data_IF_608989196607
#
_entry.id   IF_608989196607
#
_cell.length_a   1.000
_cell.length_b   1.000
_cell.length_c   1.000
_cell.angle_alpha   90.00
_cell.angle_beta   90.00
_cell.angle_gamma   90.00
#
_symmetry.space_group_name_H-M   'P 1'
#
loop_
_entity.id
_entity.type
_entity.pdbx_description
1 polymer ?
#
# COMPACT_ATOMS: atom_id res chain seq x y z
N UNK A 1 29.71 -45.85 12.95
CA UNK A 1 29.25 -44.90 13.45
C UNK A 1 30.06 -43.40 12.89
N UNK A 2 31.30 -43.56 12.86
CA UNK A 2 32.00 -42.26 12.45
C UNK A 2 32.28 -42.49 11.19
N UNK A 3 32.65 -43.10 10.44
CA UNK A 3 32.01 -42.93 8.68
C UNK A 3 30.68 -42.91 8.07
N UNK A 4 29.93 -43.15 8.87
CA UNK A 4 28.34 -42.55 8.46
C UNK A 4 28.28 -41.10 8.84
N UNK A 5 28.74 -40.53 10.28
CA UNK A 5 28.81 -39.22 10.55
C UNK A 5 29.80 -38.46 8.91
N UNK A 6 30.75 -38.98 9.17
CA UNK A 6 31.36 -38.03 7.70
C UNK A 6 31.09 -37.93 6.23
N UNK A 7 30.36 -39.23 6.06
CA UNK A 7 29.83 -39.10 4.76
C UNK A 7 28.39 -38.66 4.67
N UNK A 8 27.91 -38.44 5.94
CA UNK A 8 26.58 -37.62 5.99
C UNK A 8 27.18 -36.04 6.03
N UNK A 9 28.08 -35.71 6.56
CA UNK A 9 28.60 -33.92 6.83
C UNK A 9 28.97 -33.64 5.17
N UNK A 10 29.90 -34.69 4.56
CA UNK A 10 30.43 -34.33 3.16
C UNK A 10 29.31 -34.43 2.24
N UNK A 11 27.86 -35.02 2.15
CA UNK A 11 26.60 -35.16 1.61
C UNK A 11 25.96 -33.22 1.98
N UNK A 12 26.20 -33.12 2.90
CA UNK A 12 25.58 -31.86 3.72
C UNK A 12 26.34 -30.59 3.43
N UNK A 13 27.73 -30.76 2.77
CA UNK A 13 28.85 -30.28 2.41
C UNK A 13 28.73 -29.81 0.78
N UNK A 14 28.38 -31.07 -0.25
CA UNK A 14 28.08 -31.31 -1.32
C UNK A 14 26.80 -30.48 -1.59
N UNK A 15 26.01 -30.70 -1.08
CA UNK A 15 24.47 -30.12 -1.77
C UNK A 15 24.49 -28.70 -1.49
N UNK A 16 25.42 -28.15 0.23
CA UNK A 16 25.53 -26.42 0.54
C UNK A 16 26.33 -25.64 -0.84
N UNK A 17 27.38 -26.43 -1.23
CA UNK A 17 28.17 -26.14 -2.40
C UNK A 17 27.46 -25.87 -3.59
N UNK A 18 26.45 -26.77 -4.28
CA UNK A 18 25.84 -27.25 -4.42
C UNK A 18 24.46 -25.76 -4.57
N UNK A 19 24.41 -25.81 -3.75
CA UNK A 19 23.11 -24.32 -3.52
C UNK A 19 23.30 -22.96 -3.84
N UNK A 20 25.32 -23.19 -3.34
CA UNK A 20 25.74 -22.09 -3.27
C UNK A 20 25.96 -21.46 -4.97
N UNK A 21 26.30 -22.56 -5.75
CA UNK A 21 26.59 -22.38 -7.30
C UNK A 21 25.26 -22.50 -7.57
N UNK A 22 23.99 -22.10 -7.18
CA UNK A 22 22.23 -22.45 -8.02
C UNK A 22 22.15 -20.73 -8.77
N UNK A 23 22.66 -19.97 -7.89
CA UNK A 23 22.95 -18.19 -8.44
C UNK A 23 23.02 -18.57 -10.20
N UNK A 24 21.48 -18.13 -10.67
CA UNK A 24 22.16 -17.75 -12.52
C UNK A 24 23.13 -16.63 -12.48
N UNK A 25 23.51 -17.12 -13.92
CA UNK A 25 24.58 -16.59 -14.31
C UNK A 25 24.20 -15.60 -14.91
N UNK A 26 25.12 -14.17 -14.88
CA UNK A 26 25.16 -12.83 -15.34
C UNK A 26 23.40 -11.77 -14.53
N UNK A 27 23.00 -12.43 -13.22
CA UNK A 27 22.39 -11.70 -12.47
C UNK A 27 22.56 -10.89 -11.42
N UNK A 28 21.64 -9.81 -11.16
CA UNK A 28 22.34 -8.77 -10.28
C UNK A 28 23.43 -9.28 -8.86
N UNK A 29 24.44 -8.66 -8.24
CA UNK A 29 25.25 -8.83 -7.62
C UNK A 29 24.38 -9.40 -6.23
N UNK A 30 24.95 -10.34 -5.03
CA UNK A 30 24.02 -10.41 -3.93
C UNK A 30 24.31 -11.52 -3.23
N UNK A 31 23.85 -12.47 -2.60
CA UNK A 31 23.94 -13.30 -1.28
C UNK A 31 23.27 -14.67 -1.97
N UNK A 32 23.62 -15.80 -1.38
CA UNK A 32 22.51 -16.97 -1.57
C UNK A 32 22.05 -16.92 -0.30
N UNK A 33 22.77 -17.12 0.79
CA UNK A 33 22.31 -17.33 1.75
C UNK A 33 22.56 -18.55 3.08
N UNK A 34 21.49 -18.93 3.25
CA UNK A 34 21.39 -20.83 3.96
C UNK A 34 20.38 -21.50 2.49
N UNK A 35 20.74 -22.64 2.77
CA UNK A 35 19.66 -23.48 2.12
C UNK A 35 18.60 -23.62 2.87
N UNK A 36 17.06 -23.71 1.93
CA UNK A 36 16.06 -23.83 2.21
C UNK A 36 15.34 -21.95 3.22
N UNK A 37 16.01 -21.61 3.66
CA UNK A 37 15.91 -20.10 4.60
C UNK A 37 16.64 -19.17 3.95
N UNK A 38 17.09 -19.57 3.15
CA UNK A 38 18.06 -18.10 1.94
C UNK A 38 18.62 -16.74 3.05
N UNK A 39 18.38 -16.16 3.09
CA UNK A 39 18.74 -14.62 3.69
C UNK A 39 17.76 -14.17 4.77
N UNK A 40 16.57 -14.70 5.23
CA UNK A 40 15.82 -14.98 6.13
C UNK A 40 16.38 -14.14 7.68
N UNK A 41 17.53 -15.04 8.01
CA UNK A 41 18.15 -15.01 8.99
C UNK A 41 18.97 -13.55 8.82
N UNK A 42 19.59 -13.54 8.07
CA UNK A 42 20.07 -12.20 7.92
C UNK A 42 19.13 -11.03 8.23
N UNK A 43 18.04 -10.82 7.45
CA UNK A 43 16.90 -9.92 7.63
C UNK A 43 16.35 -9.55 9.44
N UNK A 44 16.54 -10.90 9.46
CA UNK A 44 15.53 -10.69 11.15
C UNK A 44 16.77 -10.58 12.27
N UNK A 45 18.18 -10.43 12.28
CA UNK A 45 18.92 -10.68 12.85
C UNK A 45 19.49 -9.04 12.56
N UNK A 46 19.34 -8.07 11.45
CA UNK A 46 19.61 -6.69 11.19
C UNK A 46 18.51 -5.96 11.94
N UNK A 47 17.22 -6.48 11.45
CA UNK A 47 15.83 -5.89 12.20
C UNK A 47 14.78 -6.50 12.38
N UNK A 48 14.52 -6.94 13.06
CA UNK A 48 13.52 -8.46 13.63
C UNK A 48 12.45 -7.62 12.84
N UNK A 49 11.75 -6.40 13.52
CA UNK A 49 10.48 -5.51 13.34
C UNK A 49 10.69 -5.38 11.75
N UNK A 50 11.70 -5.15 11.28
CA UNK A 50 11.59 -4.33 9.91
C UNK A 50 12.74 -4.78 9.03
N UNK A 51 12.76 -6.34 8.77
CA UNK A 51 13.05 -6.81 8.19
C UNK A 51 13.74 -6.48 6.70
N UNK A 52 12.79 -5.64 6.09
CA UNK A 52 13.32 -5.09 4.76
C UNK A 52 14.49 -4.19 4.80
N UNK A 53 14.88 -3.61 5.62
CA UNK A 53 15.93 -2.66 6.10
C UNK A 53 17.33 -3.29 5.70
N UNK A 54 17.68 -4.69 5.77
CA UNK A 54 18.34 -5.21 5.17
C UNK A 54 18.70 -5.00 4.07
N UNK A 55 17.69 -4.82 3.05
CA UNK A 55 18.03 -4.96 1.13
C UNK A 55 18.70 -3.94 1.12
N UNK A 56 18.22 -2.46 1.25
CA UNK A 56 19.18 -1.16 1.73
C UNK A 56 20.15 -1.08 1.95
N UNK A 57 20.38 -1.45 3.25
CA UNK A 57 21.92 -1.65 3.88
C UNK A 57 22.59 -2.50 3.20
N UNK A 58 22.35 -3.85 2.57
CA UNK A 58 23.00 -4.41 1.87
C UNK A 58 23.48 -4.27 0.63
N UNK A 59 22.33 -3.45 -0.22
CA UNK A 59 22.44 -2.20 -2.31
C UNK A 59 23.79 -1.61 -1.38
N UNK A 60 23.57 -0.94 -0.45
CA UNK A 60 24.75 0.04 -0.14
C UNK A 60 26.35 -0.51 0.51
N UNK A 61 26.29 -1.58 1.00
CA UNK A 61 27.56 -2.66 0.98
C UNK A 61 27.54 -2.94 -0.73
N UNK A 62 26.92 -3.60 -1.24
CA UNK A 62 27.76 -3.85 -2.84
C UNK A 62 27.45 -3.19 -3.39
N UNK A 63 27.41 -1.52 -3.31
CA UNK A 63 27.01 -0.42 -4.11
C UNK A 63 26.36 -0.83 -5.56
N UNK A 64 25.47 -1.71 -4.90
CA UNK A 64 24.78 -1.69 -6.27
C UNK A 64 23.05 -1.54 -6.56
N UNK A 65 22.60 -0.63 -6.91
CA UNK A 65 21.28 -0.32 -6.94
C UNK A 65 19.95 -1.55 -6.93
N UNK A 66 20.53 -2.60 -7.47
CA UNK A 66 20.23 -4.17 -8.24
C UNK A 66 20.73 -4.87 -7.10
N UNK A 67 19.94 -5.82 -6.51
CA UNK A 67 20.67 -6.95 -5.53
C UNK A 67 20.00 -8.42 -6.18
N UNK A 68 20.50 -9.53 -5.87
CA UNK A 68 19.72 -10.35 -6.09
C UNK A 68 19.85 -11.01 -4.45
N UNK A 69 19.16 -12.24 -4.06
CA UNK A 69 19.12 -13.18 -3.34
C UNK A 69 18.40 -14.71 -3.34
N UNK A 70 18.06 -15.28 -2.33
CA UNK A 70 17.26 -16.64 -2.07
C UNK A 70 16.15 -16.11 -1.02
N UNK A 71 15.08 -16.12 -0.61
CA UNK A 71 13.94 -15.44 0.26
C UNK A 71 13.40 -17.26 0.17
N UNK A 72 13.91 -18.02 1.13
CA UNK A 72 13.76 -19.04 1.40
C UNK A 72 14.02 -20.03 -0.37
N UNK A 73 13.54 -20.68 -0.97
CA UNK A 73 13.31 -21.19 -2.21
C UNK A 73 13.47 -20.20 -3.39
N UNK A 74 12.66 -18.82 -2.84
CA UNK A 74 12.52 -18.12 -4.28
C UNK A 74 13.46 -17.20 -4.63
N UNK A 75 14.68 -17.31 -5.66
CA UNK A 75 15.53 -16.52 -6.60
C UNK A 75 14.69 -15.07 -6.51
N UNK A 76 14.82 -14.05 -5.58
CA UNK A 76 14.39 -12.96 -5.36
C UNK A 76 15.59 -11.35 -5.92
N UNK A 77 15.24 -10.31 -6.75
CA UNK A 77 15.84 -9.36 -7.55
C UNK A 77 15.38 -8.42 -6.78
N UNK A 78 15.95 -7.52 -5.77
CA UNK A 78 14.98 -6.29 -5.59
C UNK A 78 15.99 -5.08 -6.20
N UNK A 79 15.09 -3.93 -6.22
CA UNK A 79 15.73 -2.48 -6.84
C UNK A 79 15.76 -1.38 -5.37
N UNK A 80 16.90 -0.67 -5.41
CA UNK A 80 16.61 -0.35 -4.20
C UNK A 80 16.67 0.99 -4.50
N UNK A 81 16.45 1.44 -6.14
CA UNK A 81 16.58 3.16 -6.15
C UNK A 81 15.56 3.45 -6.99
N UNK A 82 15.66 4.64 -6.98
CA UNK A 82 13.87 5.62 -7.77
C UNK A 82 13.86 4.87 -9.24
N UNK A 83 15.06 4.72 -9.86
CA UNK A 83 14.95 4.49 -11.37
C UNK A 83 14.64 2.93 -11.88
N UNK A 84 15.32 2.14 -11.16
CA UNK A 84 15.27 0.88 -11.14
C UNK A 84 13.99 0.40 -10.71
N UNK A 85 13.31 0.91 -9.35
CA UNK A 85 11.98 0.40 -8.85
C UNK A 85 10.92 0.95 -10.25
N UNK A 86 11.11 2.01 -10.57
CA UNK A 86 10.06 2.44 -12.00
C UNK A 86 10.03 1.49 -12.95
N UNK A 87 11.57 1.53 -13.17
CA UNK A 87 11.23 0.64 -14.41
C UNK A 87 11.16 -0.98 -14.26
N UNK A 88 11.18 -1.16 -12.86
CA UNK A 88 10.41 -2.83 -12.38
C UNK A 88 8.71 -2.75 -12.29
N UNK A 89 8.47 -1.25 -12.14
CA UNK A 89 7.20 -1.49 -11.73
C UNK A 89 6.04 -1.04 -13.61
N UNK A 90 6.94 -0.75 -14.24
CA UNK A 90 6.49 -0.02 -15.24
C UNK A 90 6.91 -1.41 -16.45
N UNK A 91 7.84 -2.16 -16.72
CA UNK A 91 7.94 -3.46 -17.55
C UNK A 91 6.92 -4.47 -17.24
N UNK A 92 6.32 -5.01 -17.90
CA UNK A 92 4.91 -5.84 -18.42
C UNK A 92 5.80 -7.46 -17.95
N UNK A 93 7.02 -7.54 -18.30
CA UNK A 93 7.35 -9.08 -17.79
C UNK A 93 7.59 -9.13 -16.91
N UNK A 94 7.39 -8.00 -15.72
CA UNK A 94 7.24 -8.04 -14.16
C UNK A 94 5.85 -7.84 -13.99
N UNK A 95 4.87 -7.84 -14.15
CA UNK A 95 3.44 -8.04 -14.66
C UNK A 95 2.90 -9.17 -13.66
N UNK A 96 3.38 -10.16 -13.24
CA UNK A 96 3.23 -11.34 -12.61
C UNK A 96 3.41 -11.58 -11.06
N UNK A 97 2.34 -12.25 -10.48
CA UNK A 97 2.24 -12.56 -8.96
C UNK A 97 2.65 -13.73 -8.62
N UNK A 98 2.90 -14.43 -7.32
CA UNK A 98 3.46 -15.42 -6.72
C UNK A 98 2.15 -16.03 -6.10
N UNK A 99 1.12 -16.19 -7.34
CA UNK A 99 -0.04 -16.56 -7.23
C UNK A 99 -0.27 -18.32 -6.88
N UNK A 100 0.70 -19.23 -7.09
CA UNK A 100 1.33 -20.32 -6.75
C UNK A 100 1.82 -20.62 -4.95
N UNK A 101 2.23 -19.48 -4.73
CA UNK A 101 2.40 -19.42 -3.13
C UNK A 101 1.76 -19.99 -2.67
N UNK A 102 1.67 -21.14 -1.24
CA UNK A 102 0.70 -21.57 -0.51
C UNK A 102 -0.39 -20.96 0.01
N UNK A 103 0.18 -19.66 0.65
CA UNK A 103 -1.18 -18.95 1.66
C UNK A 103 -1.74 -17.84 0.50
N UNK A 104 -1.50 -17.56 -0.86
CA UNK A 104 -2.14 -16.98 -1.68
C UNK A 104 -3.15 -18.19 -2.14
N UNK A 105 -2.91 -19.11 -2.19
CA UNK A 105 -4.22 -20.06 -2.84
C UNK A 105 -4.76 -20.50 -1.89
N UNK A 106 -4.67 -20.84 -0.52
CA UNK A 106 -5.32 -21.38 0.70
C UNK A 106 -6.53 -20.38 1.17
N UNK A 107 -6.29 -18.79 0.88
CA UNK A 107 -7.05 -17.85 0.75
C UNK A 107 -8.24 -18.02 -0.29
N UNK A 108 -7.79 -18.72 -1.36
CA UNK A 108 -8.77 -18.24 -2.44
C UNK A 108 -9.24 -19.84 -2.88
N UNK A 109 -9.54 -20.62 -1.69
CA UNK A 109 -9.94 -21.86 -1.99
C UNK A 109 -8.69 -22.68 -2.76
N UNK A 110 -7.54 -22.57 -2.90
CA UNK A 110 -6.71 -23.35 -3.23
C UNK A 110 -6.82 -23.01 -5.22
N UNK A 111 -7.48 -21.88 -5.75
CA UNK A 111 -7.35 -21.55 -7.12
C UNK A 111 -6.68 -20.28 -6.86
N UNK A 112 -6.88 -19.89 -8.71
CA UNK A 112 -6.25 -18.20 -8.77
C UNK A 112 -7.20 -17.11 -8.94
N UNK A 113 -7.53 -16.86 -7.87
CA UNK A 113 -9.08 -15.85 -7.96
C UNK A 113 -8.54 -14.35 -7.34
N UNK A 114 -9.52 -13.51 -7.39
CA UNK A 114 -9.09 -12.07 -7.53
C UNK A 114 -8.48 -11.00 -8.41
N UNK A 115 -8.17 -10.06 -7.95
CA UNK A 115 -7.37 -9.05 -8.51
C UNK A 115 -6.70 -8.92 -7.89
N UNK A 116 -5.62 -8.89 -7.18
CA UNK A 116 -4.27 -8.61 -6.45
C UNK A 116 -3.21 -9.31 -6.45
N UNK A 117 -3.42 -11.02 -6.33
CA UNK A 117 -2.52 -12.00 -6.30
C UNK A 117 -2.34 -12.69 -7.34
N UNK A 118 -3.04 -12.12 -8.68
CA UNK A 118 -3.31 -13.30 -9.98
C UNK A 118 -2.48 -12.21 -10.69
N UNK A 119 -2.53 -13.36 -11.77
CA UNK A 119 -1.69 -12.74 -13.15
C UNK A 119 -1.99 -13.38 -14.41
N UNK A 120 -2.33 -13.31 -15.66
CA UNK A 120 -2.23 -13.70 -16.86
C UNK A 120 -3.48 -13.11 -17.48
N UNK A 121 -4.32 -13.75 -18.57
CA UNK A 121 -5.43 -13.09 -19.19
C UNK A 121 -6.68 -12.77 -18.59
N UNK A 122 -6.86 -13.68 -17.46
CA UNK A 122 -7.93 -14.09 -16.47
C UNK A 122 -7.90 -12.87 -15.77
N UNK A 123 -7.05 -12.34 -14.83
CA UNK A 123 -6.69 -11.32 -14.00
C UNK A 123 -6.37 -10.32 -15.33
N UNK A 124 -6.18 -9.68 -16.83
CA UNK A 124 -6.61 -8.73 -17.13
C UNK A 124 -7.91 -8.35 -17.82
N UNK A 125 -8.47 -9.45 -17.62
CA UNK A 125 -9.46 -9.65 -18.15
C UNK A 125 -11.32 -8.70 -16.69
N UNK A 126 -10.26 -9.40 -15.63
CA UNK A 126 -11.38 -9.13 -14.40
C UNK A 126 -11.18 -7.90 -13.95
N UNK A 127 -9.74 -7.18 -13.97
CA UNK A 127 -9.28 -6.60 -13.60
C UNK A 127 -9.63 -5.19 -14.20
N UNK A 128 -9.78 -5.21 -15.90
CA UNK A 128 -10.48 -4.40 -17.13
C UNK A 128 -12.16 -4.18 -16.54
N UNK A 129 -12.82 -5.60 -16.20
CA UNK A 129 -14.08 -5.38 -15.74
C UNK A 129 -14.52 -4.41 -14.28
N UNK A 130 -13.54 -4.89 -13.20
CA UNK A 130 -13.76 -4.55 -11.94
C UNK A 130 -13.29 -2.92 -11.90
N UNK A 131 -12.23 -2.19 -12.96
CA UNK A 131 -11.78 -0.94 -12.99
C UNK A 131 -12.94 0.15 -13.24
N UNK A 132 -13.69 -0.82 -14.52
CA UNK A 132 -14.55 0.06 -15.39
C UNK A 132 -15.83 0.35 -14.90
N UNK A 133 -16.19 -0.80 -13.84
CA UNK A 133 -17.45 -0.75 -13.39
C UNK A 133 -17.58 0.19 -11.83
N UNK A 134 -16.01 0.20 -11.12
CA UNK A 134 -16.07 1.19 -10.27
C UNK A 134 -15.67 2.54 -11.12
N UNK A 135 -15.14 2.65 -11.59
CA UNK A 135 -15.31 4.09 -12.51
C UNK A 135 -16.76 4.71 -12.63
N UNK A 136 -17.56 3.91 -13.14
CA UNK A 136 -18.77 4.14 -13.07
C UNK A 136 -19.95 4.71 -11.73
N UNK A 137 -18.72 4.10 -10.89
CA UNK A 137 -19.48 4.28 -9.33
C UNK A 137 -18.22 5.35 -8.43
N UNK A 138 -17.68 6.35 -9.18
CA UNK A 138 -17.13 7.03 -8.57
C UNK A 138 -15.81 7.10 -8.80
N UNK A 139 -14.91 5.93 -8.50
CA UNK A 139 -13.92 5.36 -8.61
C UNK A 139 -12.96 6.04 -9.88
N UNK A 140 -12.38 7.26 -9.66
CA UNK A 140 -11.55 7.59 -10.82
C UNK A 140 -12.12 9.00 -11.54
N UNK A 141 -13.64 9.12 -11.64
CA UNK A 141 -13.84 10.69 -11.97
C UNK A 141 -14.45 10.81 -10.70
N UNK A 142 -15.07 11.78 -10.98
CA UNK A 142 -16.33 12.96 -10.39
C UNK A 142 -17.47 12.24 -10.49
N UNK A 143 -18.10 12.03 -9.32
CA UNK A 143 -19.50 11.57 -9.67
C UNK A 143 -20.34 11.84 -8.26
N UNK A 144 -21.39 12.77 -8.30
CA UNK A 144 -22.11 13.36 -7.25
C UNK A 144 -22.77 12.37 -6.45
N UNK A 145 -23.10 11.17 -6.72
CA UNK A 145 -24.07 10.69 -5.82
C UNK A 145 -22.89 9.58 -4.49
N UNK A 146 -21.28 9.58 -5.15
CA UNK A 146 -20.46 9.01 -4.75
C UNK A 146 -19.96 10.67 -3.65
N UNK A 147 -20.07 11.50 -4.04
CA UNK A 147 -19.29 12.69 -2.70
C UNK A 147 -20.54 13.16 -2.21
N UNK A 148 -21.63 12.59 -2.30
CA UNK A 148 -23.26 13.41 -1.17
C UNK A 148 -22.95 11.77 -0.48
N UNK A 149 -22.67 11.02 -0.94
CA UNK A 149 -22.52 9.65 0.23
C UNK A 149 -21.13 10.03 0.99
N UNK A 150 -20.26 10.33 0.17
CA UNK A 150 -19.22 10.43 0.91
C UNK A 150 -19.25 11.74 2.35
N UNK A 151 -19.84 12.34 2.02
CA UNK A 151 -20.35 13.45 3.17
C UNK A 151 -20.90 13.48 3.90
N UNK A 152 -22.18 12.57 3.93
CA UNK A 152 -22.98 11.61 4.61
C UNK A 152 -22.00 11.07 6.03
N UNK A 153 -21.69 10.36 5.05
CA UNK A 153 -20.34 9.68 6.27
C UNK A 153 -19.90 10.56 7.11
N UNK A 154 -19.04 11.53 6.42
CA UNK A 154 -18.30 12.24 7.33
C UNK A 154 -19.12 13.01 7.93
N UNK A 155 -20.22 13.65 7.77
CA UNK A 155 -21.09 14.20 8.78
C UNK A 155 -21.50 13.23 10.31
N UNK A 156 -21.70 12.01 9.85
CA UNK A 156 -21.49 11.17 10.92
C UNK A 156 -20.59 10.97 11.99
N UNK A 157 -19.15 10.80 11.07
CA UNK A 157 -18.33 10.75 11.98
C UNK A 157 -17.73 11.83 12.69
N UNK A 158 -18.44 12.87 12.20
CA UNK A 158 -17.95 14.05 12.89
C UNK A 158 -19.02 14.31 14.18
N UNK A 159 -20.25 13.97 14.10
CA UNK A 159 -20.95 13.73 14.67
C UNK A 159 -20.48 12.76 15.66
N UNK A 160 -20.23 11.79 16.01
CA UNK A 160 -19.44 10.49 16.60
C UNK A 160 -18.50 11.26 17.50
N UNK A 161 -17.61 12.25 16.90
CA UNK A 161 -16.46 12.71 17.66
C UNK A 161 -16.67 14.12 18.38
N UNK A 162 -17.90 14.18 18.19
CA UNK A 162 -18.69 16.00 18.70
C UNK A 162 -19.14 15.26 20.33
N UNK A 163 -19.74 14.20 19.97
CA UNK A 163 -20.55 14.08 20.87
C UNK A 163 -20.28 12.70 21.72
N UNK A 164 -19.12 12.05 21.54
CA UNK A 164 -18.75 10.93 22.18
C UNK A 164 -19.19 9.36 21.71
N UNK A 165 -18.43 8.32 22.29
CA UNK A 165 -19.24 6.98 21.77
C UNK A 165 -20.86 7.05 21.99
N UNK A 166 -20.81 6.10 20.51
CA UNK A 166 -22.02 5.91 20.30
C UNK A 166 -23.15 4.73 21.33
N UNK A 167 -24.08 4.81 21.77
CA UNK A 167 -24.73 4.02 22.80
C UNK A 167 -25.11 2.95 22.09
N UNK A 168 -25.34 1.93 22.50
CA UNK A 168 -25.58 0.76 21.71
C UNK A 168 -26.88 0.44 21.22
N UNK A 169 -27.86 1.10 21.00
CA UNK A 169 -28.65 1.46 20.81
C UNK A 169 -28.74 2.44 18.95
N UNK A 170 -27.74 2.71 19.02
CA UNK A 170 -27.20 2.52 17.28
C UNK A 170 -26.91 1.84 15.94
N UNK A 171 -27.06 0.57 16.49
CA UNK A 171 -27.23 -0.77 15.54
C UNK A 171 -28.32 -0.06 14.30
N UNK A 172 -29.16 0.51 14.92
CA UNK A 172 -29.69 1.47 13.68
C UNK A 172 -29.48 1.30 12.19
N UNK A 173 -28.04 1.52 12.74
CA UNK A 173 -26.84 1.90 11.31
C UNK A 173 -26.69 0.67 10.14
N UNK A 174 -26.34 -0.19 10.52
CA UNK A 174 -26.25 -1.50 10.39
C UNK A 174 -27.53 -1.89 9.40
N UNK A 175 -28.36 -1.67 9.86
CA UNK A 175 -29.84 -2.32 9.78
C UNK A 175 -30.77 -0.99 8.68
N UNK A 176 -30.27 0.23 8.81
CA UNK A 176 -30.53 1.39 8.05
C UNK A 176 -29.67 0.99 6.82
N UNK A 177 -28.45 0.48 6.48
CA UNK A 177 -27.27 0.48 5.32
C UNK A 177 -27.70 -0.99 4.55
N UNK A 178 -28.70 -1.92 5.25
CA UNK A 178 -29.09 -3.09 5.02
C UNK A 178 -30.53 -2.94 3.95
N UNK A 179 -31.33 -2.05 5.11
CA UNK A 179 -32.13 -1.71 4.11
C UNK A 179 -32.35 -0.93 2.70
N UNK A 180 -31.24 -0.18 2.85
CA UNK A 180 -31.25 0.76 1.68
C UNK A 180 -30.73 -0.12 0.68
N UNK A 181 -30.14 -1.10 0.65
CA UNK A 181 -29.52 -1.99 -0.79
C UNK A 181 -30.35 -3.20 -0.26
N UNK A 182 -31.30 -3.53 -0.09
CA UNK A 182 -32.41 -4.72 0.29
C UNK A 182 -33.11 -5.37 -1.18
N UNK A 183 -33.93 -4.27 -1.66
CA UNK A 183 -34.74 -4.65 -2.75
C UNK A 183 -34.46 -4.87 -4.28
N UNK A 184 -33.18 -3.79 -4.39
CA UNK A 184 -32.85 -3.48 -5.92
C UNK A 184 -31.67 -3.41 -6.31
N UNK A 185 -31.20 -5.18 -5.93
CA UNK A 185 -29.85 -5.45 -6.13
C UNK A 185 -29.55 -5.44 -7.68
N UNK A 186 -29.76 -4.56 -8.56
CA UNK A 186 -29.14 -4.43 -9.68
C UNK A 186 -28.41 -3.56 -9.76
N UNK A 187 -28.12 -2.11 -8.87
CA UNK A 187 -27.49 -1.40 -8.90
C UNK A 187 -25.76 -1.75 -7.81
N UNK A 188 -24.83 -1.00 -8.55
CA UNK A 188 -23.50 -1.49 -7.90
C UNK A 188 -22.47 -2.16 -8.58
N UNK A 189 -20.96 -2.36 -8.26
CA UNK A 189 -20.28 -3.48 -8.60
C UNK A 189 -20.66 -4.82 -9.07
N UNK A 190 -21.29 -5.17 -7.54
CA UNK A 190 -22.35 -6.31 -7.33
C UNK A 190 -23.21 -6.51 -8.33
N UNK A 191 -23.94 -6.16 -8.42
CA UNK A 191 -25.58 -5.77 -9.29
C UNK A 191 -24.76 -6.04 -11.41
N UNK A 192 -23.72 -5.03 -11.32
CA UNK A 192 -22.92 -5.60 -12.83
C UNK A 192 -22.47 -6.80 -12.71
N UNK A 193 -21.83 -7.41 -12.11
CA UNK A 193 -21.18 -8.29 -12.00
C UNK A 193 -22.08 -9.70 -12.02
N UNK A 194 -23.03 -9.60 -11.07
CA UNK A 194 -24.39 -10.61 -11.23
C UNK A 194 -24.76 -10.65 -12.27
N UNK A 195 -25.01 -9.68 -13.10
CA UNK A 195 -26.09 -9.48 -14.51
C UNK A 195 -24.62 -9.99 -15.46
N UNK A 196 -24.01 -9.85 -15.53
CA UNK A 196 -22.54 -10.53 -16.08
C UNK A 196 -22.92 -11.74 -16.44
N UNK A 197 -22.57 -12.57 -15.27
CA UNK A 197 -22.91 -13.80 -14.86
C UNK A 197 -24.49 -14.48 -15.43
N UNK A 198 -25.59 -13.67 -15.55
CA UNK A 198 -26.46 -14.19 -16.54
C UNK A 198 -26.67 -14.64 -18.04
N UNK A 199 -25.12 -14.16 -18.80
CA UNK A 199 -25.18 -13.54 -20.29
C UNK A 199 -25.11 -15.28 -20.32
N UNK A 200 -25.54 -15.51 -22.01
CA UNK A 200 -24.90 -16.68 -22.58
C UNK A 200 -23.76 -17.23 -22.71
N UNK A 201 -22.83 -16.12 -23.02
CA UNK A 201 -21.66 -16.62 -24.00
C UNK A 201 -20.42 -15.66 -23.04
N UNK A 202 -20.27 -16.07 -21.55
CA UNK A 202 -19.33 -15.53 -20.81
C UNK A 202 -17.61 -16.19 -20.46
N UNK A 203 -17.04 -15.50 -20.49
CA UNK A 203 -15.44 -16.34 -20.46
C UNK A 203 -15.67 -17.14 -18.85
N UNK A 204 -14.60 -18.06 -18.65
CA UNK A 204 -14.74 -19.24 -17.68
C UNK A 204 -14.64 -18.31 -16.52
N UNK A 205 -14.12 -17.08 -16.43
CA UNK A 205 -13.18 -16.62 -15.51
C UNK A 205 -14.13 -15.79 -14.72
N UNK A 206 -15.68 -15.63 -15.16
CA UNK A 206 -16.53 -15.46 -14.06
C UNK A 206 -17.60 -16.50 -13.62
N UNK A 207 -17.03 -15.99 -12.71
CA UNK A 207 -17.87 -17.08 -11.36
C UNK A 207 -18.29 -16.31 -10.01
N UNK A 208 -19.09 -16.96 -9.11
CA UNK A 208 -19.25 -16.09 -7.78
C UNK A 208 -17.93 -15.79 -6.77
N UNK A 209 -17.54 -17.12 -7.17
CA UNK A 209 -16.11 -17.32 -6.12
C UNK A 209 -14.82 -15.96 -6.63
N UNK A 210 -14.96 -15.88 -8.15
CA UNK A 210 -14.04 -15.06 -8.46
C UNK A 210 -14.65 -13.43 -7.92
N UNK A 211 -15.93 -13.18 -7.97
CA UNK A 211 -16.83 -11.65 -7.34
C UNK A 211 -16.22 -11.62 -6.20
N UNK A 212 -16.32 -13.14 -5.09
CA UNK A 212 -15.80 -12.75 -3.63
C UNK A 212 -14.67 -12.29 -2.84
N UNK A 213 -13.57 -13.17 -3.64
CA UNK A 213 -12.21 -12.68 -4.13
C UNK A 213 -12.05 -11.44 -4.32
N UNK A 214 -12.55 -10.52 -5.46
CA UNK A 214 -12.20 -9.19 -5.62
C UNK A 214 -13.37 -8.31 -4.94
N UNK A 215 -14.13 -8.75 -3.99
CA UNK A 215 -14.87 -7.96 -3.35
C UNK A 215 -13.82 -7.95 -2.01
N UNK A 216 -13.40 -8.62 -1.77
CA UNK A 216 -12.14 -8.72 -0.47
C UNK A 216 -11.20 -7.81 -0.95
N UNK A 217 -10.43 -8.06 -2.27
CA UNK A 217 -9.18 -7.65 -2.61
C UNK A 217 -9.56 -5.99 -2.70
N UNK A 218 -11.07 -5.35 -2.56
CA UNK A 218 -11.13 -4.40 -2.57
C UNK A 218 -11.75 -3.76 -1.11
N UNK A 219 -12.03 -4.22 -0.58
CA UNK A 219 -12.39 -4.21 0.83
C UNK A 219 -11.45 -3.81 1.74
N UNK A 220 -10.18 -5.04 1.96
CA UNK A 220 -9.41 -5.03 2.60
C UNK A 220 -8.18 -3.84 2.92
N UNK A 221 -7.38 -4.09 1.64
CA UNK A 221 -7.18 -2.88 1.40
C UNK A 221 -7.63 -1.28 1.82
N UNK A 222 -8.84 -1.44 0.96
CA UNK A 222 -9.45 0.20 1.09
C UNK A 222 -9.55 0.78 2.84
N UNK A 223 -9.37 -0.69 3.64
CA UNK A 223 -9.88 -0.07 4.99
C UNK A 223 -8.84 0.23 5.48
N UNK A 224 -7.76 -0.85 5.98
CA UNK A 224 -6.20 -0.91 6.41
C UNK A 224 -5.75 0.40 5.96
N UNK A 225 -5.66 0.40 4.57
CA UNK A 225 -4.59 1.58 4.13
C UNK A 225 -4.60 2.59 3.98
N UNK A 226 -6.40 3.15 4.18
CA UNK A 226 -6.43 4.75 4.01
C UNK A 226 -6.78 5.22 5.63
N UNK A 227 -7.66 4.52 6.30
CA UNK A 227 -7.80 4.57 7.58
C UNK A 227 -5.74 4.53 8.22
N UNK A 228 -4.98 3.67 8.25
CA UNK A 228 -3.65 4.17 8.42
C UNK A 228 -3.27 5.06 8.10
N UNK A 229 -3.12 5.55 6.86
CA UNK A 229 -2.87 7.21 6.61
C UNK A 229 -3.54 8.17 7.27
N UNK A 230 -4.48 8.16 7.62
CA UNK A 230 -5.42 9.22 8.36
C UNK A 230 -5.00 9.07 9.77
N UNK A 231 -4.74 8.21 9.61
CA UNK A 231 -4.12 7.72 11.79
C UNK A 231 -2.88 8.68 11.48
N UNK A 232 -1.84 7.58 10.80
CA UNK A 232 -0.28 8.59 10.76
C UNK A 232 -0.32 9.99 10.73
N UNK A 233 -1.57 10.53 9.82
CA UNK A 233 -1.45 11.76 9.16
C UNK A 233 -1.92 12.91 10.87
N UNK A 234 -2.49 12.52 11.45
CA UNK A 234 -2.93 12.98 12.60
C UNK A 234 -1.94 12.63 13.57
N UNK A 235 -1.03 11.95 14.10
CA UNK A 235 -0.32 11.45 14.78
C UNK A 235 1.06 12.04 14.27
N UNK A 236 1.53 12.27 13.06
CA UNK A 236 2.49 13.71 13.08
C UNK A 236 2.04 15.09 12.79
N UNK A 237 0.84 15.49 12.50
CA UNK A 237 0.19 17.04 13.16
C UNK A 237 0.34 17.28 14.57
N UNK A 238 0.47 15.79 15.27
CA UNK A 238 0.87 16.17 16.66
C UNK A 238 2.23 15.99 17.00
N UNK A 239 3.04 15.90 16.57
CA UNK A 239 4.79 15.92 16.35
C UNK A 239 5.39 16.82 16.12
N UNK A 240 4.21 17.05 15.01
CA UNK A 240 4.96 18.65 13.59
C UNK A 240 4.66 19.96 14.26
N UNK A 241 3.64 20.30 15.35
CA UNK A 241 3.11 21.29 15.33
C UNK A 241 2.69 22.59 14.21
N UNK A 242 4.01 23.05 13.78
CA UNK A 242 4.24 24.23 12.93
C UNK A 242 3.48 24.23 11.82
N UNK A 243 3.67 22.28 11.73
CA UNK A 243 2.76 22.01 10.07
C UNK A 243 1.36 22.29 10.19
N UNK A 244 0.87 21.50 11.38
CA UNK A 244 -0.46 21.45 11.86
C UNK A 244 -1.33 22.73 11.98
N UNK A 245 -0.28 23.75 12.35
CA UNK A 245 -0.99 25.13 12.42
C UNK A 245 -0.76 25.62 11.25
N UNK A 246 0.09 25.50 10.47
CA UNK A 246 0.25 26.64 9.10
C UNK A 246 -1.12 25.32 7.67
N UNK A 247 -1.68 24.07 8.13
CA UNK A 247 -2.39 23.07 7.52
C UNK A 247 -3.78 23.89 8.11
N UNK A 248 -3.92 24.16 9.36
CA UNK A 248 -5.05 24.94 9.73
C UNK A 248 -5.39 26.45 9.44
N UNK A 249 -4.51 26.74 9.30
CA UNK A 249 -4.28 28.31 8.98
C UNK A 249 -4.83 28.07 7.17
N UNK A 250 -4.35 27.66 6.56
CA UNK A 250 -4.98 27.66 4.76
C UNK A 250 -6.19 27.16 4.72
N UNK A 251 -6.68 26.02 5.56
CA UNK A 251 -8.52 25.85 5.50
C UNK A 251 -8.81 26.70 6.15
N UNK A 252 -8.62 27.01 7.24
CA UNK A 252 -9.42 28.16 7.29
C UNK A 252 -9.88 29.18 6.80
N UNK A 253 -8.72 29.81 5.74
CA UNK A 253 -8.20 30.74 4.78
C UNK A 253 -9.44 30.49 3.64
N UNK A 254 -9.42 29.33 3.05
CA UNK A 254 -9.93 28.84 1.91
C UNK A 254 -11.28 28.58 2.30
N UNK A 255 -11.44 27.85 3.27
CA UNK A 255 -12.79 27.11 3.59
C UNK A 255 -13.90 28.15 4.62
N UNK A 256 -12.93 28.17 5.47
CA UNK A 256 -13.61 29.36 6.94
C UNK A 256 -14.44 27.57 7.92
N UNK A 257 -15.07 28.18 8.59
CA UNK A 257 -15.71 27.50 9.66
C UNK A 257 -17.41 27.25 9.03
N UNK A 258 -18.10 27.35 7.93
CA UNK A 258 -18.96 27.82 7.95
C UNK A 258 -19.52 26.42 7.40
N UNK A 259 -18.48 25.34 6.50
CA UNK A 259 -19.21 23.67 5.61
C UNK A 259 -17.48 23.32 6.01
N UNK A 260 -18.02 22.11 5.78
CA UNK A 260 -16.61 20.86 5.47
C UNK A 260 -15.97 21.21 3.81
N UNK A 261 -14.78 20.50 4.50
CA UNK A 261 -13.93 21.03 3.21
C UNK A 261 -14.13 19.89 1.93
N UNK A 262 -14.05 20.29 1.22
CA UNK A 262 -14.59 19.32 0.04
C UNK A 262 -13.80 19.10 -1.35
N UNK A 263 -13.34 17.71 -1.44
CA UNK A 263 -12.64 17.67 -2.85
C UNK A 263 -12.06 18.72 -3.80
N UNK A 264 -13.38 19.51 -3.98
CA UNK A 264 -12.92 20.36 -4.90
C UNK A 264 -12.01 21.53 -4.84
N UNK A 265 -11.97 22.01 -3.06
CA UNK A 265 -11.13 22.82 -2.62
C UNK A 265 -9.57 22.64 -2.57
N UNK A 266 -9.55 21.34 -2.67
CA UNK A 266 -7.85 20.40 -2.63
C UNK A 266 -7.30 21.24 -3.30
N UNK A 267 -7.02 21.86 -4.85
CA UNK A 267 -6.51 22.46 -5.34
C UNK A 267 -5.88 24.08 -5.31
N UNK A 268 -6.89 24.60 -4.12
CA UNK A 268 -6.98 25.58 -3.08
C UNK A 268 -6.08 25.49 -2.01
N UNK A 269 -5.72 24.25 -1.60
CA UNK A 269 -5.42 24.05 -0.39
C UNK A 269 -4.10 23.10 -0.74
N UNK A 270 -3.20 23.60 -1.09
CA UNK A 270 -1.73 22.79 -1.76
C UNK A 270 -0.68 22.50 -0.44
N UNK A 271 -0.86 23.67 0.64
CA UNK A 271 -0.14 22.98 2.07
C UNK A 271 -0.63 21.99 3.01
N UNK A 272 -1.99 21.59 2.29
CA UNK A 272 -2.86 20.45 3.04
C UNK A 272 -2.43 19.37 2.37
N UNK A 273 -2.70 19.49 0.89
CA UNK A 273 -2.49 18.09 0.16
C UNK A 273 -0.64 17.73 0.21
N UNK A 274 0.22 18.89 0.13
CA UNK A 274 1.90 18.29 0.71
C UNK A 274 1.30 17.44 1.83
N UNK A 275 0.70 17.83 2.62
CA UNK A 275 1.22 17.37 3.80
C UNK A 275 0.51 15.87 3.72
N UNK A 276 -0.55 15.25 3.17
CA UNK A 276 -0.85 14.20 2.91
C UNK A 276 0.29 13.58 2.29
N UNK A 277 0.83 14.10 1.31
CA UNK A 277 1.98 13.41 0.66
C UNK A 277 3.18 13.26 1.17
N UNK A 278 3.41 14.34 1.85
CA UNK A 278 4.67 13.74 2.98
C UNK A 278 4.37 12.14 4.02
N UNK A 279 3.43 12.54 4.54
CA UNK A 279 2.78 10.92 5.33
C UNK A 279 2.64 10.33 4.56
N UNK A 280 2.30 10.37 3.42
CA UNK A 280 2.58 8.86 2.53
C UNK A 280 3.97 8.66 2.38
N UNK A 281 5.21 9.46 2.15
CA UNK A 281 6.63 9.51 1.60
C UNK A 281 7.13 9.08 3.28
N UNK A 282 7.27 9.86 4.44
CA UNK A 282 7.23 9.53 5.55
C UNK A 282 7.29 8.22 6.08
N UNK A 283 5.80 7.61 5.99
CA UNK A 283 5.33 6.57 6.62
C UNK A 283 4.94 5.74 5.17
N UNK A 284 5.89 5.16 5.01
CA UNK A 284 5.55 4.07 3.21
C UNK A 284 4.79 2.96 3.67
N UNK A 285 3.87 3.18 3.51
CA UNK A 285 2.08 2.10 4.12
C UNK A 285 2.71 0.38 3.58
N UNK A 286 3.52 0.51 2.27
CA UNK A 286 3.95 -0.59 2.10
C UNK A 286 4.92 -0.58 1.52
N UNK A 287 5.98 -0.96 2.35
CA UNK A 287 7.75 -0.33 2.39
C UNK A 287 8.44 -1.16 1.38
N UNK A 288 7.64 -2.54 0.73
CA UNK A 288 8.22 -3.50 -0.19
C UNK A 288 7.28 -3.57 -0.99
N UNK A 289 6.89 -2.72 -1.89
CA UNK A 289 5.36 -2.68 -2.60
C UNK A 289 4.44 -3.85 -2.45
N UNK A 290 3.89 -4.33 -3.53
CA UNK A 290 3.30 -5.39 -3.90
C UNK A 290 4.50 -6.54 -4.64
N UNK A 291 4.82 -7.16 -3.91
CA UNK A 291 6.03 -8.81 -4.35
C UNK A 291 5.20 -8.70 -6.03
N UNK A 292 6.49 -8.79 -6.82
CA UNK A 292 6.33 -8.95 -8.35
C UNK A 292 6.64 -10.44 -8.68
N UNK A 293 6.80 -11.05 -10.12
CA UNK A 293 7.12 -12.13 -10.56
C UNK A 293 7.58 -12.16 -11.82
N UNK A 294 8.23 -12.58 -12.58
CA UNK A 294 8.95 -12.41 -13.58
C UNK A 294 8.31 -13.34 -14.27
N UNK A 295 7.67 -13.19 -15.62
CA UNK A 295 6.78 -14.18 -16.22
C UNK A 295 7.43 -14.45 -17.98
N UNK A 296 8.81 -14.14 -17.70
CA UNK A 296 9.88 -15.01 -19.00
C UNK A 296 11.25 -14.40 -19.16
N UNK A 297 11.92 -14.78 -19.50
CA UNK A 297 13.34 -14.51 -19.32
C UNK A 297 13.22 -13.09 -19.97
N UNK A 298 14.35 -12.20 -19.34
CA UNK A 298 14.50 -10.51 -19.53
C UNK A 298 15.20 -10.13 -19.37
N UNK A 299 15.43 -9.03 -19.40
CA UNK A 299 16.90 -8.26 -19.28
C UNK A 299 16.27 -6.86 -18.08
N UNK A 300 16.96 -6.82 -16.86
CA UNK A 300 16.49 -5.22 -15.98
C UNK A 300 18.26 -4.62 -15.28
N UNK A 301 18.35 -3.69 -15.86
CA UNK A 301 19.04 -2.64 -15.53
C UNK A 301 20.80 -3.67 -15.88
N UNK A 302 20.70 -4.12 -17.23
CA UNK A 302 21.98 -4.45 -17.54
C UNK A 302 22.46 -6.00 -16.88
N UNK A 303 21.27 -6.48 -16.41
CA UNK A 303 21.14 -7.59 -15.61
C UNK A 303 20.16 -9.26 -16.15
N UNK A 304 20.89 -10.19 -16.56
CA UNK A 304 19.97 -10.98 -16.87
C UNK A 304 18.68 -11.75 -16.00
N UNK A 305 17.56 -11.58 -15.79
CA UNK A 305 16.26 -11.75 -14.63
C UNK A 305 15.49 -13.26 -15.14
N UNK A 306 16.13 -14.39 -14.46
CA UNK A 306 14.90 -15.83 -15.04
C UNK A 306 14.05 -15.58 -14.80
N UNK A 307 12.76 -16.39 -15.66
CA UNK A 307 11.23 -16.75 -15.94
C UNK A 307 10.92 -17.00 -14.30
N UNK A 308 10.20 -17.00 -13.75
CA UNK A 308 9.57 -16.72 -12.29
C UNK A 308 10.18 -16.42 -11.21
N UNK A 309 11.58 -15.19 -11.75
CA UNK A 309 12.23 -14.80 -10.42
C UNK A 309 11.23 -13.87 -9.65
N UNK A 310 11.23 -13.86 -8.42
CA UNK A 310 10.48 -12.95 -7.37
C UNK A 310 11.18 -11.47 -7.99
N UNK A 311 10.31 -10.52 -7.46
CA UNK A 311 11.03 -8.97 -7.67
C UNK A 311 10.00 -8.13 -6.46
N UNK A 312 11.46 -7.47 -6.04
CA UNK A 312 10.75 -6.62 -5.45
C UNK A 312 10.85 -4.84 -5.35
N UNK A 313 10.18 -3.64 -5.42
CA UNK A 313 10.42 -2.46 -5.48
C UNK A 313 10.32 -1.77 -4.26
N UNK A 314 11.83 -1.91 -3.41
CA UNK A 314 12.19 -1.19 -2.35
C UNK A 314 11.50 0.08 -2.14
N UNK A 315 9.98 0.33 -2.19
CA UNK A 315 9.57 1.63 -1.97
C UNK A 315 10.24 2.43 -0.09
N UNK A 316 10.16 1.68 0.84
CA UNK A 316 10.53 2.44 1.79
C UNK A 316 12.47 2.94 1.70
N UNK A 317 13.20 2.26 0.49
CA UNK A 317 14.22 2.39 0.28
C UNK A 317 14.46 4.17 -0.21
N UNK A 318 13.80 4.02 -1.40
CA UNK A 318 13.56 5.26 -2.32
C UNK A 318 12.80 6.29 -1.88
N UNK A 319 11.95 6.16 -0.89
CA UNK A 319 11.61 7.25 0.47
C UNK A 319 12.12 7.74 1.43
N UNK A 320 13.35 7.12 2.02
CA UNK A 320 14.10 7.70 2.81
C UNK A 320 16.09 7.84 1.76
N UNK A 321 15.69 8.21 0.73
CA UNK A 321 17.40 8.19 0.11
C UNK A 321 17.45 9.55 -0.24
N UNK A 322 18.62 10.09 0.92
CA UNK A 322 18.79 10.94 1.47
C UNK A 322 19.38 11.89 0.10
N UNK A 323 20.19 11.19 -1.16
CA UNK A 323 20.55 11.69 -1.96
C UNK A 323 19.45 12.40 -2.84
N UNK A 324 18.59 11.94 -2.74
CA UNK A 324 17.05 11.89 -3.85
C UNK A 324 16.41 13.08 -2.84
N UNK A 325 16.43 13.23 -1.44
CA UNK A 325 15.02 13.90 -0.61
C UNK A 325 16.06 14.81 0.23
N UNK A 326 17.00 14.97 0.33
CA UNK A 326 18.22 15.85 1.14
C UNK A 326 18.21 14.92 2.26
N UNK A 327 16.95 15.58 3.37
CA UNK A 327 16.78 15.32 4.34
C UNK A 327 15.61 14.79 4.56
N UNK A 328 15.99 13.18 4.09
CA UNK A 328 14.58 12.36 4.20
C UNK A 328 14.01 11.88 5.92
N UNK A 329 14.19 12.33 6.93
CA UNK A 329 14.39 12.19 8.25
C UNK A 329 13.69 13.29 8.98
N UNK A 330 13.55 14.33 7.96
CA UNK A 330 12.58 15.51 8.39
C UNK A 330 10.75 15.96 8.06
N UNK A 331 10.41 15.72 8.40
CA UNK A 331 8.81 15.62 8.18
C UNK A 331 8.73 17.24 7.42
N UNK A 332 8.64 17.53 5.91
CA UNK A 332 8.38 18.44 5.32
C UNK A 332 7.84 18.43 4.17
N UNK A 333 6.88 19.16 4.49
CA UNK A 333 5.56 19.46 3.33
C UNK A 333 6.05 19.91 1.97
N UNK A 334 6.45 20.99 2.21
CA UNK A 334 7.35 21.94 1.01
C UNK A 334 7.94 21.46 0.00
N UNK A 335 8.34 19.98 0.59
CA UNK A 335 9.71 19.41 -0.61
C UNK A 335 8.43 19.10 -1.66
N UNK A 336 6.73 18.93 -1.54
CA UNK A 336 6.31 18.93 -2.49
C UNK A 336 4.96 19.94 -3.31
N UNK A 337 6.05 21.15 -2.81
CA UNK A 337 5.44 22.10 -3.23
C UNK A 337 6.72 23.02 -4.45
N UNK A 338 6.51 23.82 -5.12
CA UNK A 338 7.13 24.55 -5.96
C UNK A 338 6.86 25.79 -5.17
N UNK A 339 8.31 27.08 -5.83
CA UNK A 339 8.18 28.03 -5.25
C UNK A 339 7.01 29.35 -5.49
N UNK A 340 6.48 28.72 -6.23
CA UNK A 340 4.93 29.49 -7.06
C UNK A 340 3.91 28.84 -6.07
N UNK A 341 4.07 27.87 -5.47
CA UNK A 341 2.90 27.19 -4.41
C UNK A 341 2.39 25.99 -5.35
N UNK A 342 3.17 25.83 -6.21
CA UNK A 342 1.82 24.69 -6.78
C UNK A 342 2.55 23.36 -7.10
N UNK A 343 1.74 22.18 -7.08
CA UNK A 343 2.55 20.87 -6.91
C UNK A 343 3.33 20.60 -7.47
N UNK A 344 4.89 19.67 -6.64
CA UNK A 344 5.91 19.46 -7.20
C UNK A 344 5.30 18.17 -7.58
N UNK A 345 6.04 17.11 -8.46
CA UNK A 345 6.16 15.80 -9.26
C UNK A 345 6.48 15.14 -7.83
N UNK A 346 5.20 14.03 -7.94
CA UNK A 346 5.38 13.20 -6.78
C UNK A 346 6.28 11.45 -7.22
N UNK A 347 7.47 11.80 -6.50
CA UNK A 347 8.29 10.85 -6.67
C UNK A 347 9.08 10.06 -5.71
N UNK A 348 7.33 9.23 -5.05
CA UNK A 348 7.64 8.70 -3.50
C UNK A 348 6.66 7.06 -3.96
N UNK A 349 5.94 7.16 -5.36
CA UNK A 349 5.52 6.25 -5.75
C UNK A 349 4.48 5.20 -4.74
N UNK A 350 3.80 6.32 -3.54
CA UNK A 350 2.49 5.13 -2.69
C UNK A 350 1.74 4.28 -3.55
N UNK A 351 1.86 4.43 -4.36
CA UNK A 351 0.43 3.73 -5.22
C UNK A 351 0.97 2.52 -5.96
N UNK A 352 2.18 2.87 -6.46
CA UNK A 352 3.39 2.08 -7.62
C UNK A 352 2.73 2.96 -8.71
N UNK A 353 3.22 1.69 -9.96
CA UNK A 353 3.00 2.12 -11.38
C UNK A 353 2.95 0.98 -12.26
N UNK A 354 2.68 1.83 -14.02
CA UNK A 354 1.77 0.67 -14.70
C UNK A 354 1.04 -0.20 -14.53
N UNK A 355 0.79 -1.17 -15.40
CA UNK A 355 -0.63 -1.93 -14.97
C UNK A 355 -1.27 -2.54 -13.91
N UNK A 356 0.00 -2.42 -13.06
CA UNK A 356 -0.56 -3.18 -11.59
C UNK A 356 -0.52 -1.76 -10.37
N UNK A 357 -0.64 -0.55 -11.28
CA UNK A 357 -0.85 1.07 -10.45
C UNK A 357 -2.34 0.37 -9.54
N UNK A 358 -1.88 0.87 -8.85
CA UNK A 358 -3.11 0.37 -7.41
C UNK A 358 -4.93 1.18 -7.86
N UNK A 359 -5.82 -0.12 -7.91
CA UNK A 359 -7.10 -0.04 -8.63
C UNK A 359 -7.75 1.41 -7.50
N UNK A 360 -7.63 1.35 -6.27
CA UNK A 360 -8.34 2.68 -5.40
C UNK A 360 -7.48 3.42 -5.49
N UNK A 361 -6.47 4.43 -6.00
CA UNK A 361 -5.63 5.44 -6.06
C UNK A 361 -6.34 6.53 -5.57
N UNK A 362 -7.43 6.87 -6.76
CA UNK A 362 -8.13 7.91 -6.97
C UNK A 362 -9.30 8.10 -5.22
N UNK A 363 -9.75 7.11 -5.41
CA UNK A 363 -10.52 6.80 -4.01
C UNK A 363 -9.87 7.23 -2.71
N UNK A 364 -8.73 6.47 -2.65
CA UNK A 364 -7.83 6.83 -1.23
C UNK A 364 -7.25 8.04 -0.98
N UNK A 365 -6.74 8.97 -2.29
CA UNK A 365 -6.39 10.42 -2.40
C UNK A 365 -7.64 10.99 -1.80
N UNK A 366 -8.97 10.68 -2.44
CA UNK A 366 -10.51 11.33 -2.27
C UNK A 366 -10.63 11.36 -0.86
N UNK A 367 -10.65 10.56 -0.46
CA UNK A 367 -11.16 9.68 0.90
C UNK A 367 -10.04 10.40 2.06
N UNK A 368 -8.63 10.43 1.99
CA UNK A 368 -7.63 10.98 2.59
C UNK A 368 -7.48 12.54 2.71
N UNK A 369 -7.91 13.32 1.27
CA UNK A 369 -7.79 14.41 1.88
C UNK A 369 -9.12 14.86 2.24
N UNK A 370 -10.19 14.82 2.35
CA UNK A 370 -11.41 15.00 3.14
C UNK A 370 -11.75 15.11 4.44
N UNK A 371 -11.23 13.48 4.51
CA UNK A 371 -11.45 13.04 5.98
C UNK A 371 -10.13 14.09 6.92
N UNK A 372 -9.21 13.95 6.49
CA UNK A 372 -8.10 14.81 7.02
C UNK A 372 -8.45 16.02 7.26
N UNK A 373 -8.45 16.84 6.04
CA UNK A 373 -8.93 18.47 5.89
C UNK A 373 -9.73 18.90 7.07
N UNK A 374 -11.29 17.70 6.92
CA UNK A 374 -12.57 18.20 7.89
C UNK A 374 -11.94 17.97 9.10
N UNK A 375 -11.11 16.63 9.54
CA UNK A 375 -10.49 16.61 11.38
C UNK A 375 -9.73 17.96 11.52
N UNK A 376 -8.52 18.15 10.40
CA UNK A 376 -7.80 19.96 11.08
C UNK A 376 -8.70 20.89 10.62
N UNK A 377 -9.76 20.85 10.37
CA UNK A 377 -10.59 21.76 10.38
C UNK A 377 -11.25 22.10 11.63
N UNK A 378 -11.95 21.00 12.27
CA UNK A 378 -12.87 21.03 13.66
C UNK A 378 -11.78 20.65 14.76
N UNK A 379 -11.22 20.15 15.19
CA UNK A 379 -10.38 19.36 16.27
C UNK A 379 -8.97 20.26 16.97
N UNK A 380 -8.60 20.15 17.65
CA UNK A 380 -6.89 19.90 18.13
C UNK A 380 -6.94 19.05 18.56
N UNK A 381 -5.56 18.59 18.11
CA UNK A 381 -5.09 16.83 18.71
C UNK A 381 -3.96 17.27 19.31
N UNK A 382 -4.13 16.15 20.71
CA UNK A 382 -2.79 16.28 21.63
C UNK A 382 -2.88 14.90 22.11
N UNK A 383 -1.94 14.64 22.40
CA UNK A 383 -1.35 13.06 23.28
C UNK A 383 -1.92 13.38 24.53
N UNK A 384 -2.29 11.64 24.96
CA UNK A 384 -2.49 11.79 26.23
C UNK A 384 -1.39 11.42 27.06
N UNK A 385 -1.41 11.98 28.18
CA UNK A 385 -0.21 11.83 29.30
C UNK A 385 -0.41 10.94 30.12
N UNK A 386 1.12 10.31 29.75
CA UNK A 386 1.33 9.07 30.42
C UNK A 386 1.00 7.69 28.93
N UNK A 387 0.87 8.03 28.04
CA UNK A 387 0.54 7.36 27.14
C UNK A 387 1.85 6.83 26.01
N UNK A 388 2.08 5.66 25.20
CA UNK A 388 2.82 6.05 24.24
C UNK A 388 2.91 7.15 23.30
N UNK A 389 4.04 7.92 22.86
CA UNK A 389 3.63 9.06 22.10
C UNK A 389 5.10 9.00 21.32
N UNK A 390 5.79 7.68 20.61
CA UNK A 390 6.90 7.73 19.95
C UNK A 390 6.04 7.70 18.68
N UNK A 391 7.00 8.66 17.69
CA UNK A 391 6.63 8.68 15.81
C UNK A 391 6.95 7.03 14.96
N UNK A 392 7.85 6.48 16.01
CA UNK A 392 8.32 5.08 15.36
C UNK A 392 7.37 3.72 15.64
N UNK A 393 6.42 4.04 16.88
CA UNK A 393 5.88 2.75 17.08
C UNK A 393 4.60 2.51 16.08
N UNK A 394 5.14 1.49 15.24
CA UNK A 394 4.39 1.14 14.04
C UNK A 394 4.25 -0.64 14.39
N UNK A 395 2.96 -1.19 13.44
CA UNK A 395 2.75 -2.66 13.41
C UNK A 395 3.93 -3.20 12.01
N UNK A 396 4.93 -3.57 11.61
CA UNK A 396 5.11 -4.42 10.49
C UNK A 396 4.39 -5.17 9.68
N UNK A 397 3.98 -5.14 8.33
CA UNK A 397 2.91 -6.10 8.16
C UNK A 397 3.64 -5.64 6.31
N UNK A 398 2.70 -6.58 5.34
CA UNK A 398 2.73 -6.30 3.55
C UNK A 398 2.07 -4.85 3.82
N UNK A 399 1.41 -4.23 4.64
CA UNK A 399 0.47 -2.55 4.95
C UNK A 399 1.55 -1.91 6.25
N UNK A 400 1.87 -1.58 6.64
CA UNK A 400 2.55 -0.69 7.75
C UNK A 400 1.08 -0.37 8.45
N UNK A 401 1.01 -0.77 9.66
CA UNK A 401 -0.11 0.20 10.29
C UNK A 401 0.06 1.20 11.65
N UNK A 402 -0.19 1.85 11.86
CA UNK A 402 0.38 2.83 13.43
C UNK A 402 -0.11 1.56 14.39
N UNK A 403 0.92 1.83 15.66
CA UNK A 403 0.43 1.10 16.88
C UNK A 403 -0.57 2.32 17.20
N UNK A 404 -1.17 1.50 18.12
CA UNK A 404 -2.26 2.10 19.10
C UNK A 404 -1.78 3.38 19.93
N UNK A 405 -2.79 4.32 18.96
CA UNK A 405 -2.42 5.56 20.09
C UNK A 405 -3.37 6.43 20.49
N UNK A 406 -3.41 6.88 21.88
CA UNK A 406 -4.30 7.50 22.36
C UNK A 406 -4.47 8.85 22.16
N UNK A 407 -5.14 9.89 21.65
CA UNK A 407 -5.35 11.08 21.43
C UNK A 407 -6.64 11.69 22.26
N UNK A 408 -6.28 12.94 22.49
CA UNK A 408 -7.58 13.79 23.36
C UNK A 408 -7.88 14.99 21.60
N UNK A 409 -9.18 14.74 21.67
CA UNK A 409 -9.88 15.59 20.95
C UNK A 409 -10.06 17.23 21.67
N UNK A 410 -10.18 17.94 21.30
CA UNK A 410 -10.57 19.32 21.60
C UNK A 410 -11.52 19.83 20.51
N UNK A 411 -13.02 20.14 20.29
CA UNK A 411 -12.94 21.36 19.14
C UNK A 411 -12.40 22.34 19.31
N UNK A 412 -12.26 22.86 17.48
CA UNK A 412 -11.27 24.10 17.61
C UNK A 412 -12.05 25.25 17.47
N UNK A 413 -11.62 26.24 18.48
CA UNK A 413 -12.43 27.52 19.00
C UNK A 413 -12.20 28.48 17.52
#
# INVERSE_FOLDING_TARGET
MFFVVIIALLLIIYEYYKYLSSKPSGTPPGVVGLPLIGIYWYCLWYDYKFPYRWFGYYSKKLKSKVISCYLGSFFTVIANDYASVKELLLKEEFDGRLSDAYFIKARAFNKKLGIFFTDGDEWREQRRFALRHMRDFGFGRRHEIFETKSMEELNILMDMLKNGPINENEKKYLYKYKEMHGENGEYGFVGSYLNKLKESNIPSSYTEEYLLLTLLDFILPATISTSSNITFAIKFMMHFPNVAKKVKEEIHKVVGSGRLPTWEDRNKLPYTEATIRETMRYETLTPLGVIRRCTKDTTFQGYFIPNNTTLIPNIAEINHDPDFWGDPKNFRPERFLKDDGQFNKDFSLPFGAGHRLCAGETFARFMMFEVFATLMQNFDFSFVEGQPTRIEDKFPGIITTPAETWIRLKPYS
#
